data_IF_325366545738
#
_entry.id   IF_325366545738
#
_cell.length_a   1.000
_cell.length_b   1.000
_cell.length_c   1.000
_cell.angle_alpha   90.00
_cell.angle_beta   90.00
_cell.angle_gamma   90.00
#
_symmetry.space_group_name_H-M   'P 1'
#
loop_
_entity.id
_entity.type
_entity.pdbx_description
1 polymer ?
#
# COMPACT_ATOMS: atom_id res chain seq x y z
N UNK A 1 -2.87 -3.72 -2.93
CA UNK A 1 -3.21 -3.34 -4.73
C UNK A 1 -4.38 -4.92 -4.76
N UNK A 2 -5.58 -4.89 -5.03
CA UNK A 2 -6.84 -5.88 -5.35
C UNK A 2 -6.32 -6.32 -7.06
N UNK A 3 -7.03 -7.55 -7.09
CA UNK A 3 -6.45 -8.47 -8.28
C UNK A 3 -7.04 -7.40 -9.47
N UNK A 4 -6.71 -7.73 -10.61
CA UNK A 4 -6.84 -6.79 -11.80
C UNK A 4 -8.48 -7.71 -12.21
N UNK A 5 -8.36 -8.71 -12.34
CA UNK A 5 -9.34 -9.48 -12.92
C UNK A 5 -10.21 -10.28 -12.09
N UNK A 6 -11.53 -10.00 -11.42
CA UNK A 6 -12.10 -11.10 -10.01
C UNK A 6 -13.08 -12.12 -11.24
N UNK A 7 -13.71 -11.53 -12.34
CA UNK A 7 -13.92 -12.60 -13.36
C UNK A 7 -14.45 -11.83 -14.53
N UNK A 8 -15.35 -12.52 -15.61
CA UNK A 8 -15.83 -12.12 -16.72
C UNK A 8 -17.37 -11.88 -16.62
N UNK A 9 -18.32 -11.01 -17.44
CA UNK A 9 -19.47 -11.06 -18.04
C UNK A 9 -19.59 -11.75 -18.68
N UNK A 10 -21.11 -12.20 -19.39
CA UNK A 10 -21.34 -12.95 -20.05
C UNK A 10 -21.01 -12.54 -21.40
N UNK A 11 -20.86 -11.08 -21.64
CA UNK A 11 -20.29 -10.85 -22.86
C UNK A 11 -18.39 -10.96 -23.25
N UNK A 12 -17.91 -11.35 -22.05
CA UNK A 12 -16.68 -11.60 -21.76
C UNK A 12 -16.11 -10.27 -21.46
N UNK A 13 -16.68 -9.34 -20.85
CA UNK A 13 -15.85 -8.43 -20.58
C UNK A 13 -15.04 -8.71 -19.12
N UNK A 14 -14.21 -8.36 -18.46
CA UNK A 14 -13.48 -8.34 -17.55
C UNK A 14 -14.15 -7.57 -16.70
N UNK A 15 -14.14 -7.57 -15.41
CA UNK A 15 -14.73 -6.82 -14.17
C UNK A 15 -13.84 -7.09 -12.74
N UNK A 16 -13.40 -6.11 -12.34
CA UNK A 16 -12.34 -5.93 -10.92
C UNK A 16 -12.08 -4.95 -10.35
N UNK A 17 -11.18 -5.07 -9.09
CA UNK A 17 -10.82 -3.81 -8.91
C UNK A 17 -9.83 -2.64 -9.68
N UNK A 18 -10.83 -1.21 -10.10
CA UNK A 18 -9.87 -0.21 -10.60
C UNK A 18 -8.41 -0.10 -10.26
N UNK A 19 -7.96 0.03 -9.25
CA UNK A 19 -6.54 -0.04 -8.80
C UNK A 19 -5.29 -0.98 -9.16
N UNK A 20 -6.04 -2.70 -9.19
CA UNK A 20 -5.95 -3.53 -10.21
C UNK A 20 -5.25 -3.65 -11.53
N UNK A 21 -6.53 -3.38 -12.12
CA UNK A 21 -6.62 -2.38 -13.59
C UNK A 21 -5.25 -1.75 -13.99
N UNK A 22 -5.66 -0.56 -12.77
CA UNK A 22 -4.63 0.78 -13.20
C UNK A 22 -3.37 0.25 -13.08
N UNK A 23 -2.92 -0.52 -11.92
CA UNK A 23 -1.42 -1.10 -11.92
C UNK A 23 -0.86 -1.67 -13.46
N UNK A 24 -1.98 -2.85 -13.49
CA UNK A 24 -1.88 -3.74 -15.29
C UNK A 24 -1.31 -2.42 -16.22
N UNK A 25 -1.73 -1.67 -16.31
CA UNK A 25 -2.09 -0.49 -17.28
C UNK A 25 -0.68 0.49 -17.46
N UNK A 26 -0.48 0.15 -16.13
CA UNK A 26 0.84 1.25 -15.96
C UNK A 26 2.55 0.97 -16.83
N UNK A 27 3.02 2.46 -17.91
CA UNK A 27 3.96 1.82 -18.12
C UNK A 27 5.07 1.30 -17.48
N UNK A 28 5.88 0.61 -18.43
CA UNK A 28 7.07 0.26 -17.91
C UNK A 28 8.02 1.13 -17.34
N UNK A 29 8.27 2.14 -17.50
CA UNK A 29 8.74 3.51 -16.75
C UNK A 29 8.41 3.66 -15.01
N UNK A 30 6.89 3.74 -15.14
CA UNK A 30 6.05 3.45 -13.72
C UNK A 30 6.53 2.21 -12.86
N UNK A 31 6.24 1.39 -13.50
CA UNK A 31 6.50 0.29 -12.99
C UNK A 31 8.13 -0.61 -12.63
N UNK A 32 8.88 0.41 -12.90
CA UNK A 32 10.48 -0.26 -12.17
C UNK A 32 10.82 0.53 -11.11
N UNK A 33 9.84 1.70 -10.52
CA UNK A 33 10.13 2.18 -9.59
C UNK A 33 8.93 1.73 -7.94
N UNK A 34 7.97 0.42 -8.53
CA UNK A 34 7.52 -0.22 -7.51
C UNK A 34 8.75 -1.17 -7.01
N UNK A 35 8.84 -1.08 -5.74
CA UNK A 35 9.48 -2.15 -4.54
C UNK A 35 9.10 -3.45 -4.61
N UNK A 36 7.59 -3.92 -5.30
CA UNK A 36 7.33 -5.15 -5.33
C UNK A 36 6.61 -5.68 -6.78
N UNK A 37 6.23 -6.91 -7.28
CA UNK A 37 6.37 -7.10 -8.21
C UNK A 37 4.41 -7.66 -8.20
N UNK A 38 3.90 -6.49 -9.33
CA UNK A 38 2.48 -7.25 -9.49
C UNK A 38 1.63 -8.10 -9.24
N UNK A 39 2.15 -9.49 -9.16
CA UNK A 39 1.52 -10.98 -8.74
C UNK A 39 1.25 -10.91 -7.25
N UNK A 40 1.77 -10.62 -6.00
CA UNK A 40 1.65 -10.14 -5.08
C UNK A 40 0.55 -9.76 -4.79
N UNK A 41 -0.29 -8.79 -5.29
CA UNK A 41 -1.64 -8.52 -5.31
C UNK A 41 -2.79 -9.98 -5.36
N UNK A 42 -2.05 -10.32 -6.25
CA UNK A 42 -2.47 -11.91 -6.38
C UNK A 42 -3.14 -13.16 -5.21
N UNK A 43 -1.68 -13.04 -4.35
CA UNK A 43 -2.11 -13.91 -3.34
C UNK A 43 -3.07 -13.92 -2.73
N UNK A 44 -4.09 -15.07 -2.29
CA UNK A 44 -5.55 -14.34 -1.77
C UNK A 44 -5.40 -14.66 -0.25
N UNK A 45 -3.96 -15.30 0.22
CA UNK A 45 -3.77 -15.52 2.00
C UNK A 45 -3.11 -14.16 2.56
N UNK A 46 -3.55 -13.01 3.73
CA UNK A 46 -3.52 -12.53 3.97
C UNK A 46 -2.47 -12.07 4.70
N UNK A 47 -1.53 -13.49 5.40
CA UNK A 47 -0.96 -13.27 5.90
C UNK A 47 0.55 -13.30 5.27
N UNK A 48 0.59 -14.50 4.17
CA UNK A 48 1.59 -14.94 3.09
C UNK A 48 1.70 -13.95 2.71
N UNK A 49 0.67 -12.78 2.23
CA UNK A 49 0.49 -11.30 1.27
C UNK A 49 1.73 -10.91 1.70
N UNK A 50 1.55 -10.32 3.30
CA UNK A 50 1.93 -9.17 3.85
C UNK A 50 3.63 -9.63 4.17
N UNK A 51 3.55 -10.80 4.62
CA UNK A 51 4.87 -11.48 4.45
C UNK A 51 5.88 -11.46 3.51
N UNK A 52 5.20 -11.85 2.13
CA UNK A 52 6.32 -11.53 1.31
C UNK A 52 6.50 -10.12 0.89
N UNK A 53 5.08 -9.04 1.02
CA UNK A 53 5.67 -7.78 0.77
C UNK A 53 6.30 -7.15 1.99
N UNK A 54 6.30 -7.54 3.10
CA UNK A 54 7.74 -7.15 3.84
C UNK A 54 9.25 -7.84 3.46
N UNK A 55 9.09 -8.79 3.05
CA UNK A 55 10.27 -9.85 3.09
C UNK A 55 11.07 -9.07 1.44
N UNK A 56 10.19 -8.64 0.44
CA UNK A 56 10.45 -7.85 -0.54
C UNK A 56 11.06 -6.47 -0.24
N UNK A 57 10.47 -5.67 0.64
CA UNK A 57 10.67 -4.29 0.79
C UNK A 57 11.32 -4.31 1.76
N UNK A 58 12.04 -5.04 2.18
CA UNK A 58 13.05 -4.60 3.22
C UNK A 58 14.27 -5.21 2.90
N UNK A 59 14.74 -5.19 1.77
CA UNK A 59 16.22 -5.69 1.29
C UNK A 59 16.13 -4.87 -0.31
N UNK A 60 15.13 -3.48 0.20
CA UNK A 60 15.04 -2.28 -1.25
C UNK A 60 14.97 -1.14 -0.29
N UNK A 61 15.27 -0.23 -1.25
CA UNK A 61 15.42 1.20 -0.74
C UNK A 61 13.74 2.41 -0.81
N UNK A 62 12.79 1.95 0.21
CA UNK A 62 11.63 2.41 -0.32
C UNK A 62 11.62 3.88 0.52
N UNK A 63 11.29 4.55 -0.43
CA UNK A 63 11.06 6.35 -0.78
C UNK A 63 9.54 6.59 -0.40
N UNK A 64 8.62 5.69 -0.67
CA UNK A 64 7.34 5.88 -0.55
C UNK A 64 6.24 5.01 -0.16
N UNK A 65 5.20 5.13 0.28
CA UNK A 65 4.09 3.93 0.79
C UNK A 65 3.26 4.29 0.74
N UNK A 66 2.31 3.90 0.24
CA UNK A 66 0.98 4.04 -0.46
C UNK A 66 -0.30 3.05 -0.64
N UNK A 67 -0.99 3.59 0.46
CA UNK A 67 -2.31 2.16 0.77
C UNK A 67 -3.32 3.29 1.22
N UNK A 68 -4.63 2.76 0.46
CA UNK A 68 -5.96 3.52 0.49
C UNK A 68 -6.60 3.78 2.11
N UNK A 69 -6.49 2.70 2.95
CA UNK A 69 -6.74 3.03 4.42
C UNK A 69 -5.18 3.25 5.31
N UNK A 70 -5.64 3.64 6.16
CA UNK A 70 -4.36 4.05 7.14
C UNK A 70 -4.15 2.71 7.91
N UNK A 71 -4.72 2.11 8.29
CA UNK A 71 -5.06 0.58 8.95
C UNK A 71 -4.24 -0.63 8.61
N UNK A 72 -4.13 -0.04 7.01
CA UNK A 72 -2.75 -1.07 6.05
C UNK A 72 -1.65 -1.11 6.67
N UNK A 73 -0.94 0.45 6.33
CA UNK A 73 0.06 0.81 6.69
C UNK A 73 0.20 0.29 8.37
N UNK A 74 -0.52 0.26 9.71
CA UNK A 74 -0.47 -0.06 10.76
C UNK A 74 -0.04 -1.21 10.70
N UNK A 75 -1.30 -1.88 10.11
CA UNK A 75 -0.39 -3.90 10.32
C UNK A 75 0.23 -4.05 9.80
N UNK A 76 0.89 -3.21 8.19
CA UNK A 76 2.19 -3.45 7.91
C UNK A 76 3.42 -3.56 8.87
N UNK A 77 3.81 -2.11 9.77
CA UNK A 77 4.16 -2.16 10.74
C UNK A 77 3.92 -2.92 11.85
N UNK A 78 3.15 -3.27 12.25
CA UNK A 78 3.12 -4.53 13.09
C UNK A 78 3.01 -5.90 12.87
N UNK A 79 3.31 -6.40 11.51
CA UNK A 79 3.30 -7.62 11.05
C UNK A 79 5.13 -7.35 11.08
N UNK A 80 5.57 -6.66 10.61
CA UNK A 80 7.31 -6.51 10.61
C UNK A 80 7.70 -6.49 11.77
N UNK A 81 7.11 -6.17 12.83
CA UNK A 81 7.72 -6.46 14.01
C UNK A 81 7.35 -8.19 14.49
N UNK A 82 6.14 -8.61 14.96
CA UNK A 82 5.87 -9.75 14.78
C UNK A 82 6.48 -10.65 14.36
N UNK A 83 6.99 -10.44 13.12
CA UNK A 83 7.44 -11.59 12.00
C UNK A 83 9.24 -11.48 12.07
N UNK A 84 9.73 -10.30 12.66
CA UNK A 84 11.36 -9.87 12.48
C UNK A 84 12.46 -11.07 12.10
N UNK A 85 12.04 -11.58 13.42
CA UNK A 85 13.02 -13.12 13.63
C UNK A 85 12.79 -13.55 11.72
N UNK A 86 11.82 -14.08 11.54
CA UNK A 86 11.97 -15.16 10.32
C UNK A 86 11.88 -14.28 9.29
N UNK A 87 11.71 -12.73 9.65
CA UNK A 87 11.84 -12.22 7.94
C UNK A 87 13.88 -11.83 8.33
N UNK A 88 14.17 -11.76 9.35
CA UNK A 88 16.02 -11.74 8.97
C UNK A 88 16.26 -13.18 8.91
N UNK A 89 16.01 -13.78 8.89
CA UNK A 89 16.54 -15.79 8.95
C UNK A 89 16.38 -15.36 7.36
N UNK A 90 15.50 -15.28 6.98
CA UNK A 90 15.07 -15.35 5.44
C UNK A 90 15.85 -14.74 4.61
N UNK A 91 15.75 -13.15 4.95
CA UNK A 91 16.93 -12.20 3.86
C UNK A 91 17.90 -12.79 4.57
N UNK A 92 18.70 -13.00 5.09
CA UNK A 92 20.14 -13.89 5.45
C UNK A 92 20.35 -14.69 4.45
N UNK A 93 19.22 -15.47 4.57
CA UNK A 93 19.64 -17.02 3.75
C UNK A 93 19.16 -16.90 2.17
N UNK A 94 18.66 -16.07 2.23
CA UNK A 94 17.54 -15.75 0.43
C UNK A 94 16.51 -16.73 0.49
N UNK A 95 15.79 -16.97 1.39
CA UNK A 95 14.87 -17.83 1.05
C UNK A 95 13.61 -17.05 1.61
N UNK A 96 12.20 -18.15 1.51
CA UNK A 96 10.52 -17.42 1.90
C UNK A 96 10.36 -18.99 2.86
N UNK A 97 9.80 -18.38 4.36
CA UNK A 97 9.56 -19.12 5.30
C UNK A 97 8.78 -19.84 4.71
N UNK A 98 8.77 -21.49 4.78
CA UNK A 98 8.07 -22.63 4.57
C UNK A 98 6.60 -22.88 4.77
N UNK A 99 6.35 -22.32 5.93
CA UNK A 99 4.74 -21.99 5.97
C UNK A 99 4.01 -21.25 5.03
N UNK A 100 4.48 -19.90 4.52
CA UNK A 100 3.74 -19.23 3.47
C UNK A 100 3.91 -20.05 2.07
N UNK A 101 5.10 -20.64 1.98
CA UNK A 101 5.49 -21.38 0.50
C UNK A 101 3.89 -21.97 0.16
N UNK A 102 3.62 -22.89 0.71
CA UNK A 102 2.62 -23.62 0.26
C UNK A 102 1.52 -23.23 -0.24
N UNK A 103 0.78 -21.63 0.53
CA UNK A 103 -0.26 -20.96 0.42
C UNK A 103 -0.08 -19.86 -0.86
N UNK A 104 1.41 -19.88 -1.88
CA UNK A 104 1.09 -18.37 -2.39
C UNK A 104 1.21 -19.88 -3.96
N UNK A 105 0.75 -19.53 -4.69
CA UNK A 105 0.92 -20.34 -6.42
C UNK A 105 2.54 -20.27 -7.02
N UNK A 106 3.00 -21.20 -7.59
CA UNK A 106 4.37 -21.52 -8.33
C UNK A 106 4.74 -20.24 -9.23
N UNK A 107 3.77 -19.29 -9.67
CA UNK A 107 3.88 -18.29 -10.67
C UNK A 107 4.03 -17.32 -9.99
N UNK A 108 3.62 -17.15 -8.84
CA UNK A 108 4.04 -16.30 -8.31
C UNK A 108 5.36 -15.83 -7.66
N UNK A 109 5.65 -17.19 -6.85
CA UNK A 109 7.35 -17.94 -6.26
C UNK A 109 8.23 -17.16 -7.41
N UNK A 110 7.27 -17.44 -8.37
CA UNK A 110 8.39 -17.59 -9.49
C UNK A 110 9.48 -16.09 -10.18
N UNK A 111 7.67 -15.24 -9.98
CA UNK A 111 7.93 -13.29 -10.37
C UNK A 111 8.43 -13.23 -8.94
N UNK A 112 8.35 -13.86 -7.79
CA UNK A 112 9.03 -12.99 -7.00
C UNK A 112 10.71 -13.79 -6.45
N UNK A 113 11.41 -14.64 -7.37
CA UNK A 113 12.37 -14.84 -6.90
C UNK A 113 13.49 -14.26 -7.45
N UNK A 114 13.46 -12.89 -7.70
CA UNK A 114 14.91 -11.47 -8.16
C UNK A 114 14.85 -11.07 -6.56
N UNK A 115 13.82 -11.42 -5.78
CA UNK A 115 13.98 -10.50 -4.16
C UNK A 115 14.49 -11.76 -3.34
N UNK A 116 14.94 -12.95 -3.90
CA UNK A 116 15.58 -14.09 -3.05
C UNK A 116 16.96 -14.37 -2.80
N UNK A 117 17.42 -13.00 -3.13
CA UNK A 117 18.67 -12.89 -3.01
C UNK A 117 19.50 -13.11 -1.46
N UNK A 118 20.07 -13.95 -0.84
CA UNK A 118 20.88 -14.01 0.36
C UNK A 118 21.42 -12.18 0.53
N UNK A 119 21.01 -11.77 1.47
CA UNK A 119 21.64 -10.65 2.24
C UNK A 119 22.50 -10.55 3.58
N UNK A 120 23.05 -11.23 4.26
CA UNK A 120 23.74 -11.34 5.48
C UNK A 120 24.19 -9.80 5.95
N UNK A 121 24.58 -9.05 5.03
CA UNK A 121 24.51 -7.51 5.35
C UNK A 121 23.68 -6.69 5.87
N UNK A 122 22.36 -7.08 5.35
CA UNK A 122 21.10 -6.30 5.45
C UNK A 122 20.45 -7.24 6.56
N UNK A 123 20.62 -8.52 6.71
CA UNK A 123 19.91 -8.92 8.06
C UNK A 123 20.10 -8.39 9.26
N UNK A 124 22.16 -8.38 9.06
CA UNK A 124 22.43 -7.52 10.48
C UNK A 124 22.50 -6.15 10.56
N UNK A 125 22.15 -5.53 9.14
CA UNK A 125 21.74 -4.24 9.75
C UNK A 125 20.39 -3.94 10.56
N UNK A 126 19.70 -5.03 10.10
CA UNK A 126 18.12 -4.80 10.36
C UNK A 126 18.25 -5.94 12.45
N UNK A 127 18.93 -6.38 12.32
CA UNK A 127 19.61 -6.68 13.86
C UNK A 127 19.68 -5.92 14.71
N UNK A 128 21.03 -4.77 14.03
CA UNK A 128 21.12 -4.05 14.93
C UNK A 128 20.08 -2.55 15.36
N UNK A 129 19.20 -2.97 14.07
CA UNK A 129 17.53 -1.83 14.30
C UNK A 129 17.27 -2.23 15.59
N UNK A 130 17.20 -3.33 16.08
CA UNK A 130 16.43 -4.21 16.75
C UNK A 130 16.79 -4.52 18.19
N UNK A 131 18.37 -4.35 18.66
CA UNK A 131 18.95 -3.87 19.48
C UNK A 131 19.06 -2.56 19.88
N UNK A 132 19.14 -1.66 19.11
CA UNK A 132 18.99 -0.06 19.07
C UNK A 132 17.51 0.51 20.31
N UNK A 133 17.06 -0.28 19.27
CA UNK A 133 15.28 0.53 19.59
C UNK A 133 14.22 -0.53 20.10
N UNK A 134 14.59 -1.65 19.89
CA UNK A 134 13.59 -2.95 20.30
C UNK A 134 13.10 -3.28 19.84
N UNK A 135 12.41 -2.91 18.74
CA UNK A 135 11.84 -3.28 17.67
C UNK A 135 12.05 -3.03 16.09
N UNK A 136 11.59 -3.79 15.23
CA UNK A 136 12.08 -2.86 13.80
C UNK A 136 10.64 -2.22 13.64
N UNK A 137 10.82 -0.78 13.25
CA UNK A 137 9.61 0.14 12.83
C UNK A 137 10.12 0.65 11.67
N UNK A 138 8.75 1.29 10.23
CA UNK A 138 9.13 1.81 8.69
C UNK A 138 10.03 2.98 8.85
N UNK A 139 10.36 3.78 9.85
CA UNK A 139 11.27 5.10 10.06
C UNK A 139 12.58 4.81 10.22
N UNK A 140 12.39 3.89 10.85
CA UNK A 140 14.24 3.08 10.96
C UNK A 140 14.44 2.54 9.94
N UNK A 141 13.94 1.38 9.23
CA UNK A 141 13.99 0.37 8.53
C UNK A 141 14.02 0.87 7.24
N UNK A 142 13.75 2.09 7.01
CA UNK A 142 13.20 2.96 5.68
C UNK A 142 13.72 4.48 5.87
N UNK A 143 15.41 4.94 6.09
CA UNK A 143 15.72 6.00 6.03
C UNK A 143 15.28 7.37 5.31
N UNK A 144 14.90 6.79 4.13
CA UNK A 144 14.57 7.80 2.87
C UNK A 144 13.27 7.58 2.48
N UNK A 145 12.30 7.22 3.76
CA UNK A 145 11.20 6.92 3.11
C UNK A 145 10.38 8.36 3.52
N UNK A 146 9.94 8.95 2.46
CA UNK A 146 9.41 10.42 2.52
C UNK A 146 8.38 11.05 2.60
N UNK A 147 7.59 9.95 2.09
CA UNK A 147 5.54 10.03 2.32
C UNK A 147 5.05 8.91 2.30
N UNK A 148 4.08 9.28 2.81
CA UNK A 148 2.81 8.26 3.18
C UNK A 148 1.71 8.94 2.34
N UNK A 149 1.06 8.02 1.61
CA UNK A 149 -0.28 8.23 1.13
C UNK A 149 -1.35 7.28 1.45
N UNK A 150 -2.24 8.04 1.80
CA UNK A 150 -3.92 7.36 2.69
C UNK A 150 -4.90 8.16 2.24
N UNK A 151 -5.79 7.53 2.53
CA UNK A 151 -6.83 8.67 3.25
C UNK A 151 -6.75 8.93 4.63
N UNK A 152 -7.14 10.22 4.59
CA UNK A 152 -7.63 10.65 6.35
C UNK A 152 -8.69 11.57 6.28
N UNK A 153 -9.28 11.26 5.75
CA UNK A 153 -11.00 12.19 6.04
C UNK A 153 -11.86 11.23 6.70
N UNK A 154 -12.76 11.44 7.44
CA UNK A 154 -13.95 10.48 7.91
C UNK A 154 -13.37 10.03 9.82
N UNK A 155 -13.45 8.74 9.64
CA UNK A 155 -12.94 8.04 10.87
C UNK A 155 -11.20 7.99 10.91
N UNK A 156 -10.80 8.11 9.97
CA UNK A 156 -9.65 7.77 10.15
C UNK A 156 -8.25 8.04 10.54
N UNK A 157 -9.00 9.67 11.49
CA UNK A 157 -7.96 9.90 12.42
C UNK A 157 -7.59 9.36 13.59
N UNK A 158 -8.06 8.65 14.19
CA UNK A 158 -7.88 7.44 15.06
C UNK A 158 -6.86 6.76 14.63
N UNK A 159 -6.49 5.93 13.42
CA UNK A 159 -5.36 5.37 12.94
C UNK A 159 -4.42 6.50 12.48
N UNK A 160 -4.14 7.80 12.06
CA UNK A 160 -3.42 8.60 11.85
C UNK A 160 -2.49 8.78 13.22
N UNK A 161 -2.74 8.88 14.14
CA UNK A 161 -2.60 9.29 15.59
C UNK A 161 -1.75 7.85 15.76
N UNK A 162 -1.92 7.28 15.56
CA UNK A 162 -1.03 5.56 15.98
C UNK A 162 0.09 5.90 15.09
N UNK A 163 0.24 6.65 14.03
CA UNK A 163 0.92 6.14 12.66
C UNK A 163 2.38 7.05 13.54
N UNK A 164 2.47 7.97 13.96
CA UNK A 164 3.65 8.34 14.42
C UNK A 164 4.31 7.78 15.12
N UNK A 165 3.95 6.71 16.09
CA UNK A 165 5.13 5.85 16.66
C UNK A 165 5.72 5.04 15.63
N UNK A 166 5.16 4.55 14.71
CA UNK A 166 5.68 3.24 13.94
C UNK A 166 6.82 4.09 12.54
N UNK A 167 5.50 5.79 12.42
CA UNK A 167 6.48 6.13 11.36
C UNK A 167 7.49 7.69 11.14
N UNK A 168 7.26 8.05 12.40
CA UNK A 168 7.55 8.96 13.15
C UNK A 168 6.92 10.27 12.48
N UNK A 169 7.48 11.43 12.14
CA UNK A 169 6.88 12.69 11.43
C UNK A 169 6.62 12.70 10.27
N UNK A 170 6.57 11.78 9.65
CA UNK A 170 6.43 11.58 8.04
C UNK A 170 5.02 12.25 7.66
N UNK A 171 5.76 13.13 6.36
CA UNK A 171 4.34 13.84 5.96
C UNK A 171 2.91 12.84 5.13
N UNK A 172 1.80 12.64 5.77
CA UNK A 172 1.07 12.01 5.09
C UNK A 172 0.15 12.73 4.11
N UNK A 173 0.04 12.37 2.51
CA UNK A 173 -0.51 12.79 1.99
C UNK A 173 -1.96 11.97 1.82
N UNK A 174 -2.87 13.11 1.57
CA UNK A 174 -4.48 12.49 1.24
C UNK A 174 -4.55 11.82 -0.18
N UNK A 175 -5.41 11.10 -0.68
CA UNK A 175 -5.76 10.44 -2.36
C UNK A 175 -6.51 11.38 -2.71
N UNK A 176 -7.38 12.39 -1.58
CA UNK A 176 -8.56 13.41 -2.09
C UNK A 176 -9.58 12.48 -2.52
N UNK A 177 -10.98 13.02 -2.80
CA UNK A 177 -12.19 12.47 -3.13
C UNK A 177 -12.04 11.60 -4.03
N UNK A 178 -11.95 10.23 -4.08
CA UNK A 178 -12.18 9.83 -5.14
C UNK A 178 -13.33 8.43 -5.15
N UNK A 179 -13.59 7.92 -6.33
CA UNK A 179 -14.36 6.76 -6.08
C UNK A 179 -13.78 5.88 -7.73
N UNK A 180 -14.53 4.27 -7.71
CA UNK A 180 -14.58 4.00 -9.22
C UNK A 180 -14.74 4.99 -10.48
N UNK A 181 -16.09 5.87 -10.04
CA UNK A 181 -16.10 6.29 -11.38
C UNK A 181 -15.47 7.80 -11.58
N UNK A 182 -14.69 8.10 -10.93
CA UNK A 182 -13.62 9.47 -10.86
C UNK A 182 -12.78 9.90 -9.86
N UNK A 183 -12.51 10.71 -10.08
CA UNK A 183 -11.46 11.81 -9.27
C UNK A 183 -12.30 13.19 -8.60
N UNK A 184 -12.84 13.32 -7.90
CA UNK A 184 -13.62 14.81 -7.17
C UNK A 184 -12.49 15.92 -6.69
N UNK A 185 -11.61 15.40 -6.04
CA UNK A 185 -10.42 16.42 -5.58
C UNK A 185 -9.28 15.76 -5.95
N UNK A 186 -8.40 16.77 -5.98
CA UNK A 186 -6.78 16.98 -5.88
C UNK A 186 -6.43 17.41 -4.60
N UNK A 187 -5.72 16.97 -3.27
CA UNK A 187 -4.76 17.58 -2.40
C UNK A 187 -3.72 18.26 -2.74
N UNK A 188 -3.50 19.66 -2.48
CA UNK A 188 -2.39 20.08 -2.98
C UNK A 188 -1.54 20.32 -1.61
N UNK A 189 -1.87 20.13 -0.24
CA UNK A 189 -1.36 20.31 1.00
C UNK A 189 -0.88 19.13 1.59
N UNK A 190 -0.32 19.11 2.77
CA UNK A 190 -0.37 17.62 3.28
C UNK A 190 -1.23 17.85 4.76
N UNK A 191 -1.88 19.30 4.83
CA UNK A 191 -2.82 19.18 6.31
C UNK A 191 -4.23 19.02 5.77
N UNK A 192 -4.64 17.89 6.67
CA UNK A 192 -6.33 17.86 6.47
C UNK A 192 -6.39 16.87 5.51
N UNK A 193 -7.75 16.29 4.82
CA UNK A 193 -8.00 16.25 3.70
C UNK A 193 -8.69 16.28 2.44
N UNK A 194 -8.42 18.16 3.04
CA UNK A 194 -8.93 19.16 2.07
C UNK A 194 -8.78 19.26 0.54
N UNK A 195 -9.11 18.38 -0.66
CA UNK A 195 -8.40 19.16 -1.74
C UNK A 195 -9.02 19.99 -2.79
N UNK A 196 -8.39 20.76 -3.58
CA UNK A 196 -9.16 21.26 -5.15
C UNK A 196 -10.01 20.50 -5.87
N UNK A 197 -11.59 20.84 -5.89
CA UNK A 197 -12.02 19.77 -7.32
C UNK A 197 -10.85 20.06 -8.98
N UNK A 198 -11.35 18.65 -9.19
CA UNK A 198 -10.87 18.35 -10.69
C UNK A 198 -11.59 18.84 -11.79
N UNK A 199 -11.78 20.02 -11.36
CA UNK A 199 -12.96 20.63 -12.62
C UNK A 199 -12.11 20.40 -14.21
N UNK A 200 -11.04 19.92 -14.59
CA UNK A 200 -10.59 19.64 -15.80
C UNK A 200 -11.33 18.19 -16.45
N UNK A 201 -11.54 17.22 -15.44
CA UNK A 201 -11.84 15.86 -15.63
C UNK A 201 -13.57 15.56 -15.48
N UNK A 202 -14.25 16.15 -14.56
CA UNK A 202 -15.29 16.05 -14.63
C UNK A 202 -16.55 17.47 -15.04
N UNK A 203 -17.46 17.47 -15.16
CA UNK A 203 -18.46 18.88 -14.97
C UNK A 203 -19.27 18.63 -13.45
N UNK A 204 -19.26 19.54 -12.37
CA UNK A 204 -19.54 19.04 -10.81
C UNK A 204 -20.77 19.92 -10.87
N UNK A 205 -21.98 19.50 -10.16
CA UNK A 205 -23.28 20.41 -10.09
C UNK A 205 -23.15 20.14 -8.15
N UNK A 206 -23.63 20.97 -7.13
CA UNK A 206 -23.91 21.10 -6.04
C UNK A 206 -24.99 21.50 -5.98
N UNK A 207 -25.79 20.76 -4.62
CA UNK A 207 -26.83 20.59 -4.32
C UNK A 207 -26.89 20.91 -2.88
N UNK A 208 -27.65 22.28 -2.38
CA UNK A 208 -27.45 22.04 -0.61
C UNK A 208 -28.22 20.51 -0.17
N UNK A 209 -27.59 20.39 1.26
CA UNK A 209 -28.12 19.47 2.09
C UNK A 209 -29.97 19.45 2.08
N UNK A 210 -30.47 20.61 2.27
CA UNK A 210 -31.80 20.74 2.40
C UNK A 210 -32.69 21.13 1.00
N UNK A 211 -31.58 20.79 0.25
CA UNK A 211 -32.31 20.70 -1.32
C UNK A 211 -32.70 19.44 -1.79
N UNK A 212 -31.66 18.32 -1.18
CA UNK A 212 -31.08 17.10 -1.73
C UNK A 212 -32.69 15.99 -1.99
N UNK A 213 -33.53 16.22 -1.01
CA UNK A 213 -34.52 15.62 -0.53
C UNK A 213 -35.50 16.50 -1.45
N UNK A 214 -35.75 17.49 -2.04
CA UNK A 214 -37.00 18.19 -3.15
C UNK A 214 -36.81 17.17 -4.33
N UNK A 215 -38.46 17.44 -4.67
CA UNK A 215 -38.33 16.95 -6.29
C UNK A 215 -38.07 18.01 -7.30
N UNK A 216 -37.72 19.17 -7.12
CA UNK A 216 -36.93 20.15 -7.64
C UNK A 216 -35.82 21.16 -7.28
N UNK A 217 -34.65 20.32 -6.76
CA UNK A 217 -33.51 20.74 -5.89
C UNK A 217 -33.04 22.17 -7.29
N UNK A 218 -32.74 22.92 -6.27
CA UNK A 218 -31.76 24.18 -7.13
C UNK A 218 -30.17 24.08 -6.64
N UNK A 219 -29.95 23.98 -8.23
CA UNK A 219 -28.30 24.18 -8.14
C UNK A 219 -27.74 24.93 -8.21
#
# INVERSE_FOLDING_TARGET
TSNDEEGRTEGGLPYGAVSGMLNKRQSPVIRRHFALPFELCKVKDVDAKYYLLLRAALVQNVTAMLACNPSSLLLLADEMKERAESLLADIHDGTINKAFVSQVPSYILDAFAPYLKPSPERAGALLKLIEEHGRLKPCHVFPDLAVLSCWKGGPMGFYLEQMSDFYGHLKIRDFGYMASEGRGTIPLADSGAAGVLAVSCHFFEFVSEEDIEKTSPRF
#
